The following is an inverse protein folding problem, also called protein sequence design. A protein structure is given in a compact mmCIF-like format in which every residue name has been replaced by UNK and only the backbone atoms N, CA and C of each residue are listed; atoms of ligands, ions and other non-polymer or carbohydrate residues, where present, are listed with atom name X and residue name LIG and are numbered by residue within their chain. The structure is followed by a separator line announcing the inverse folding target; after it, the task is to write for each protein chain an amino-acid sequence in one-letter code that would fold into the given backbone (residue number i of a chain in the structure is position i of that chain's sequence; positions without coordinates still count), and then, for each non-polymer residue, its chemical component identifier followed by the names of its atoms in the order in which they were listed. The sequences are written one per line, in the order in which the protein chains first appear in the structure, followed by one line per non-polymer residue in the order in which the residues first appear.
data_IF_768819889301
#
_entry.id   IF_768819889301
#
_cell.length_a   1.000
_cell.length_b   1.000
_cell.length_c   1.000
_cell.angle_alpha   90.00
_cell.angle_beta   90.00
_cell.angle_gamma   90.00
#
_symmetry.space_group_name_H-M   'P 1'
#
loop_
_entity.id
_entity.type
_entity.pdbx_description
1 polymer ?
#
# COMPACT_ATOMS: atom_id res chain seq x y z
N UNK A 1 18.22 -12.90 10.97
CA UNK A 1 17.05 -12.65 10.51
C UNK A 1 15.82 -13.01 10.93
N UNK A 2 15.45 -14.26 10.09
CA UNK A 2 13.71 -15.13 10.59
C UNK A 2 13.85 -14.80 12.29
N UNK A 3 14.65 -14.87 13.05
CA UNK A 3 14.37 -15.43 14.94
C UNK A 3 13.96 -13.68 15.14
N UNK A 4 14.04 -12.74 14.08
CA UNK A 4 13.91 -11.31 14.74
C UNK A 4 12.12 -10.97 14.30
N UNK A 5 12.09 -11.53 13.21
CA UNK A 5 10.58 -11.61 12.46
C UNK A 5 9.76 -12.42 13.27
N UNK A 6 10.28 -13.79 13.74
CA UNK A 6 9.28 -14.07 15.00
C UNK A 6 9.02 -13.77 16.04
N UNK A 7 10.34 -13.15 16.78
CA UNK A 7 10.32 -11.94 17.87
C UNK A 7 8.78 -10.97 17.26
N UNK A 8 8.92 -10.29 16.26
CA UNK A 8 8.46 -9.11 16.27
C UNK A 8 6.82 -9.65 15.87
N UNK A 9 6.22 -10.57 15.31
CA UNK A 9 4.73 -11.16 14.99
C UNK A 9 4.62 -11.96 16.75
N UNK A 10 5.65 -12.54 17.51
CA UNK A 10 4.79 -12.69 19.10
C UNK A 10 4.88 -11.85 19.82
N UNK A 11 5.48 -10.49 19.82
CA UNK A 11 5.60 -9.25 20.22
C UNK A 11 3.94 -8.71 20.20
N UNK A 12 3.65 -8.38 19.02
CA UNK A 12 2.30 -7.92 18.32
C UNK A 12 1.47 -8.75 18.86
N UNK A 13 1.44 -9.84 18.52
CA UNK A 13 0.05 -11.04 19.35
C UNK A 13 -0.12 -11.06 20.46
N UNK A 14 1.09 -10.62 21.42
CA UNK A 14 1.04 -10.64 22.92
C UNK A 14 0.24 -9.13 23.12
N UNK A 15 0.30 -8.05 22.41
CA UNK A 15 -0.15 -6.61 23.06
C UNK A 15 -1.74 -7.06 22.71
N UNK A 16 -2.03 -7.46 22.04
CA UNK A 16 -3.85 -7.54 21.36
C UNK A 16 -4.65 -8.06 22.40
N UNK A 17 -3.99 -9.24 23.33
CA UNK A 17 -4.43 -9.34 24.71
C UNK A 17 -5.38 -8.60 25.78
N UNK A 18 -4.50 -7.11 25.46
CA UNK A 18 -5.08 -6.57 26.98
C UNK A 18 -5.62 -5.34 26.60
N UNK A 19 -5.43 -4.65 25.01
CA UNK A 19 -6.04 -3.07 25.02
C UNK A 19 -7.44 -2.65 24.31
N UNK A 20 -8.57 -3.05 25.02
CA UNK A 20 -9.24 -2.14 24.82
C UNK A 20 -9.22 -0.77 23.48
N UNK A 21 -9.44 -1.06 22.48
CA UNK A 21 -9.14 -0.39 21.59
C UNK A 21 -7.89 -0.35 20.76
N UNK A 22 -7.21 -1.18 20.47
CA UNK A 22 -6.54 -1.86 19.59
C UNK A 22 -7.03 -3.44 18.74
N UNK A 23 -6.90 -3.23 17.36
CA UNK A 23 -7.39 -4.24 16.61
C UNK A 23 -6.48 -4.92 15.80
N UNK A 24 -5.86 -5.80 15.64
CA UNK A 24 -5.07 -6.14 15.02
C UNK A 24 -5.53 -7.43 13.77
N UNK A 25 -5.50 -6.95 12.57
CA UNK A 25 -5.61 -7.91 11.15
C UNK A 25 -4.92 -8.32 10.38
N UNK A 26 -5.06 -8.61 9.65
CA UNK A 26 -4.25 -8.99 8.07
C UNK A 26 -5.04 -8.60 6.86
N UNK A 27 -4.71 -8.00 5.86
CA UNK A 27 -5.12 -7.69 4.36
C UNK A 27 -4.89 -8.05 3.08
N UNK A 28 -5.32 -8.12 2.05
CA UNK A 28 -4.73 -8.69 0.95
C UNK A 28 -5.92 -7.98 -0.25
N UNK A 29 -5.21 -7.65 -1.33
CA UNK A 29 -5.99 -7.73 -2.60
C UNK A 29 -5.11 -7.32 -3.84
N UNK A 30 -5.77 -6.42 -4.78
CA UNK A 30 -4.99 -5.88 -5.90
C UNK A 30 -4.75 -4.84 -6.21
N UNK A 31 -3.62 -4.19 -6.22
CA UNK A 31 -2.76 -2.75 -6.92
C UNK A 31 -3.48 -2.69 -8.64
N UNK A 32 -4.19 -1.74 -8.74
CA UNK A 32 -4.37 -1.06 -10.37
C UNK A 32 -3.19 0.04 -10.34
N UNK A 33 -1.95 -0.25 -10.63
CA UNK A 33 -1.00 1.19 -10.74
C UNK A 33 -0.91 1.39 -12.33
N UNK A 34 -0.52 2.85 -12.42
CA UNK A 34 -0.74 3.58 -13.30
C UNK A 34 0.42 4.57 -13.40
N UNK A 35 1.44 4.81 -13.93
CA UNK A 35 2.16 6.23 -14.15
C UNK A 35 1.21 7.01 -14.83
N UNK A 36 1.48 8.15 -14.02
CA UNK A 36 0.72 9.95 -14.10
C UNK A 36 1.97 10.34 -14.25
N UNK A 37 1.86 11.53 -15.75
CA UNK A 37 3.27 12.31 -16.30
C UNK A 37 3.17 11.87 -17.34
N UNK A 38 4.25 12.97 -18.10
CA UNK A 38 4.38 13.24 -19.51
C UNK A 38 4.63 11.48 -20.35
N UNK A 39 4.44 10.16 -19.82
CA UNK A 39 4.47 9.09 -20.20
C UNK A 39 3.45 8.13 -20.61
N UNK A 40 2.60 7.75 -21.23
CA UNK A 40 1.68 7.13 -22.17
C UNK A 40 2.12 5.93 -21.62
N UNK A 41 1.51 5.44 -20.38
CA UNK A 41 1.75 4.11 -19.15
C UNK A 41 0.56 3.33 -19.61
N UNK A 42 0.61 1.72 -19.79
CA UNK A 42 -0.78 1.20 -19.79
C UNK A 42 -0.26 0.70 -17.96
N UNK A 43 -1.74 0.71 -17.58
CA UNK A 43 -2.12 0.09 -16.09
C UNK A 43 -1.58 -1.21 -16.03
N UNK A 44 -1.11 -1.52 -14.97
CA UNK A 44 -0.36 -3.11 -14.84
C UNK A 44 -1.63 -3.69 -13.41
N UNK A 45 -2.31 -4.83 -12.89
CA UNK A 45 -2.64 -5.18 -12.27
C UNK A 45 -1.60 -6.41 -11.33
N UNK A 46 -1.19 -5.70 -9.96
CA UNK A 46 -1.16 -6.88 -9.20
C UNK A 46 -1.34 -6.64 -7.88
N UNK A 47 -0.47 -7.25 -6.51
CA UNK A 47 -1.14 -7.68 -5.56
C UNK A 47 -0.36 -7.02 -4.00
N UNK A 48 -1.10 -6.97 -3.18
CA UNK A 48 -0.55 -6.85 -1.93
C UNK A 48 -0.80 -7.59 -0.75
N UNK A 49 -0.35 -7.37 0.21
CA UNK A 49 -0.79 -8.56 1.41
C UNK A 49 -0.24 -8.08 2.48
N UNK A 50 -0.80 -7.79 3.73
CA UNK A 50 0.38 -7.67 5.04
C UNK A 50 -0.67 -7.56 5.99
N UNK A 51 -0.19 -7.31 7.26
CA UNK A 51 -0.57 -6.95 8.67
C UNK A 51 -1.34 -5.58 9.00
N UNK A 52 -2.49 -5.45 9.67
CA UNK A 52 -2.92 -3.79 10.13
C UNK A 52 -2.72 -4.32 11.37
N UNK A 53 -2.81 -2.69 11.73
CA UNK A 53 -3.12 -2.85 13.17
C UNK A 53 -3.95 -0.78 13.49
N UNK A 54 -5.11 -1.37 14.06
CA UNK A 54 -5.69 -0.32 13.95
C UNK A 54 -5.88 0.46 15.35
N UNK A 55 -5.52 1.43 16.33
CA UNK A 55 -5.90 2.24 17.31
C UNK A 55 -7.20 2.77 17.12
N UNK A 56 -7.97 2.27 18.00
CA UNK A 56 -9.13 3.32 18.41
C UNK A 56 -9.02 4.34 19.12
N UNK A 57 -8.76 5.46 19.23
CA UNK A 57 -8.68 6.64 19.89
C UNK A 57 -10.21 6.73 20.76
N UNK A 58 -11.32 6.61 20.09
CA UNK A 58 -12.48 7.51 20.27
C UNK A 58 -12.93 6.67 19.55
N UNK A 59 -14.64 6.51 19.68
CA UNK A 59 -15.67 5.92 19.03
C UNK A 59 -15.74 6.43 17.33
N UNK A 60 -15.56 7.46 17.54
CA UNK A 60 -15.77 8.14 15.44
C UNK A 60 -14.12 8.68 14.86
N UNK A 61 -12.89 8.11 15.55
CA UNK A 61 -11.90 8.35 15.38
C UNK A 61 -10.67 7.34 15.70
N UNK A 62 -9.97 6.74 14.54
CA UNK A 62 -8.87 5.69 15.33
C UNK A 62 -7.82 5.97 13.86
N UNK A 63 -6.44 5.77 14.90
CA UNK A 63 -4.94 5.29 13.87
C UNK A 63 -5.15 3.85 13.20
N UNK A 64 -4.64 3.90 11.70
CA UNK A 64 -4.46 2.16 11.31
C UNK A 64 -2.95 2.55 10.62
N UNK A 65 -2.54 1.76 11.44
CA UNK A 65 -0.84 1.52 10.85
C UNK A 65 -0.67 -0.03 9.84
N UNK A 66 -0.01 -0.01 8.93
CA UNK A 66 -0.05 -1.00 7.95
C UNK A 66 0.88 -1.76 7.60
N UNK A 67 2.10 -2.77 7.32
CA UNK A 67 2.91 -3.41 6.95
C UNK A 67 2.51 -4.39 5.72
N UNK A 68 2.81 -3.32 4.73
CA UNK A 68 2.16 -4.45 3.54
C UNK A 68 3.46 -5.05 2.48
N UNK A 69 3.27 -6.25 2.16
CA UNK A 69 4.13 -6.54 0.55
C UNK A 69 2.97 -6.05 -0.26
N UNK A 70 3.93 -5.27 -0.95
CA UNK A 70 3.29 -4.30 -2.51
C UNK A 70 4.43 -4.66 -3.56
N UNK A 71 3.45 -5.04 -4.65
CA UNK A 71 3.91 -5.14 -5.91
C UNK A 71 2.92 -4.36 -6.79
N UNK A 72 4.02 -3.20 -7.47
CA UNK A 72 3.37 -2.15 -8.31
C UNK A 72 4.27 -1.77 -8.99
N UNK A 73 4.10 -1.02 -10.45
CA UNK A 73 4.95 -0.79 -11.50
C UNK A 73 4.00 -0.12 -12.59
N UNK A 74 4.64 -0.61 -13.79
CA UNK A 74 3.85 -0.39 -15.29
C UNK A 74 4.48 -0.97 -16.20
N UNK A 75 3.66 -0.74 -17.62
CA UNK A 75 4.00 -1.14 -18.46
C UNK A 75 5.15 0.23 -19.61
N UNK A 76 6.17 0.05 -19.96
CA UNK A 76 7.06 0.86 -20.43
C UNK A 76 6.96 0.67 -22.05
N UNK A 77 6.61 1.17 -22.64
CA UNK A 77 6.31 0.96 -24.07
C UNK A 77 7.79 1.67 -24.80
N UNK A 78 8.67 1.33 -25.52
CA UNK A 78 9.72 2.39 -26.19
C UNK A 78 9.78 2.00 -27.72
N UNK A 79 9.40 3.25 -28.51
CA UNK A 79 9.34 3.61 -29.52
C UNK A 79 10.65 3.82 -30.41
N UNK A 80 10.70 3.14 -30.81
CA UNK A 80 12.46 3.11 -31.51
C UNK A 80 12.52 2.50 -33.36
N UNK A 81 12.40 3.91 -33.84
CA UNK A 81 12.21 3.84 -35.20
C UNK A 81 11.27 3.17 -35.97
N UNK A 82 9.50 3.61 -35.20
CA UNK A 82 8.60 2.84 -35.91
C UNK A 82 8.10 1.43 -36.07
N UNK A 83 8.96 0.88 -35.57
CA UNK A 83 8.75 -0.27 -34.63
C UNK A 83 7.99 -0.30 -33.22
N UNK A 84 6.97 -0.74 -32.78
CA UNK A 84 6.37 -1.04 -31.42
C UNK A 84 7.21 -1.88 -31.07
N UNK A 85 7.86 -1.43 -30.03
CA UNK A 85 9.32 -2.48 -28.94
C UNK A 85 8.69 -3.07 -28.37
N UNK A 86 8.39 -4.66 -28.03
CA UNK A 86 7.56 -5.75 -26.93
C UNK A 86 8.03 -4.79 -25.08
N UNK A 87 6.53 -4.35 -25.06
CA UNK A 87 6.36 -3.85 -23.59
C UNK A 87 6.95 -4.85 -22.56
N UNK A 88 7.71 -4.08 -21.68
CA UNK A 88 8.57 -4.55 -20.59
C UNK A 88 7.92 -4.62 -19.70
N UNK A 89 7.18 -5.28 -19.48
CA UNK A 89 6.46 -4.99 -17.56
C UNK A 89 7.55 -4.69 -16.42
N UNK A 90 7.50 -3.58 -15.66
CA UNK A 90 8.19 -3.38 -14.58
C UNK A 90 7.41 -3.36 -13.79
N UNK A 91 7.95 -4.64 -13.08
CA UNK A 91 7.18 -4.61 -11.42
C UNK A 91 8.54 -4.26 -10.36
N UNK A 92 7.88 -3.40 -9.51
CA UNK A 92 8.86 -3.05 -8.67
C UNK A 92 8.38 -3.41 -7.32
N UNK A 93 8.85 -4.28 -6.45
CA UNK A 93 8.40 -5.01 -5.31
C UNK A 93 8.35 -3.79 -4.03
N UNK A 94 7.80 -4.05 -3.20
CA UNK A 94 7.82 -2.80 -1.89
C UNK A 94 7.53 -3.42 -0.93
N UNK A 95 8.23 -2.89 0.44
CA UNK A 95 8.14 -2.76 1.96
C UNK A 95 7.09 -1.28 2.05
N UNK A 96 5.55 -1.29 2.09
CA UNK A 96 5.07 -0.33 2.30
C UNK A 96 4.82 -0.38 3.45
N UNK A 97 4.81 0.98 4.37
CA UNK A 97 4.04 1.31 6.05
C UNK A 97 3.45 2.90 5.51
N UNK A 98 2.13 2.14 5.03
CA UNK A 98 0.97 3.38 5.64
C UNK A 98 0.31 3.67 6.56
N UNK A 99 0.40 4.89 7.25
CA UNK A 99 -0.49 5.25 8.53
C UNK A 99 -1.20 6.63 8.05
N UNK A 100 -2.58 5.80 8.34
CA UNK A 100 -3.76 6.05 8.04
C UNK A 100 -4.64 6.69 9.25
N UNK A 101 -4.79 8.04 9.05
CA UNK A 101 -6.05 8.54 10.21
C UNK A 101 -7.23 8.26 9.83
N UNK A 102 -8.26 7.38 10.31
CA UNK A 102 -9.49 6.87 9.90
C UNK A 102 -10.94 7.97 10.77
N UNK A 103 -11.77 8.22 10.18
CA UNK A 103 -13.05 8.44 10.56
C UNK A 103 -13.92 8.03 10.08
N UNK A 104 -14.71 7.39 11.43
CA UNK A 104 -16.28 6.57 11.72
C UNK A 104 -17.37 7.50 10.95
N UNK A 105 -17.56 7.42 9.48
CA UNK A 105 -18.79 7.79 8.99
C UNK A 105 -19.71 7.36 9.40
N UNK A 106 -20.14 5.74 10.16
CA UNK A 106 -21.13 4.88 10.26
C UNK A 106 -20.42 4.30 11.26
N UNK A 107 -20.48 4.41 12.68
CA UNK A 107 -19.82 3.56 13.96
C UNK A 107 -19.43 2.49 13.61
N UNK A 108 -18.65 1.78 13.89
CA UNK A 108 -18.31 0.58 13.64
C UNK A 108 -18.35 -0.32 12.32
N UNK A 109 -18.61 0.88 11.22
CA UNK A 109 -19.25 0.10 10.26
C UNK A 109 -18.44 0.84 8.65
N UNK A 110 -18.81 1.82 8.64
CA UNK A 110 -18.03 3.21 7.50
C UNK A 110 -17.31 4.01 8.46
N UNK A 111 -15.96 3.92 7.49
CA UNK A 111 -14.81 4.47 7.74
C UNK A 111 -14.31 5.38 6.12
N UNK A 112 -14.14 6.94 6.46
CA UNK A 112 -13.07 7.39 5.57
C UNK A 112 -11.94 7.39 6.10
N UNK A 113 -10.57 7.38 5.95
CA UNK A 113 -9.18 7.38 5.95
C UNK A 113 -8.53 8.41 5.12
N UNK A 114 -7.04 8.82 5.64
CA UNK A 114 -6.58 9.63 4.76
C UNK A 114 -4.98 9.78 6.02
N UNK A 115 -3.69 9.52 4.96
CA UNK A 115 -2.52 9.55 5.60
C UNK A 115 -1.41 9.22 4.47
N UNK A 116 -0.13 9.58 5.61
CA UNK A 116 1.13 9.09 4.36
C UNK A 116 1.16 8.06 4.16
N UNK A 117 1.87 7.41 3.31
CA UNK A 117 2.33 5.85 3.05
C UNK A 117 4.07 6.30 2.99
N UNK A 118 5.07 5.29 3.08
CA UNK A 118 6.37 5.30 3.10
C UNK A 118 6.67 3.58 2.44
N UNK A 119 7.41 3.78 1.38
CA UNK A 119 7.21 2.48 0.41
C UNK A 119 8.82 2.27 0.53
N UNK A 120 9.23 1.02 0.90
CA UNK A 120 11.17 0.50 0.66
C UNK A 120 10.94 -0.15 -0.63
N UNK A 121 11.93 -0.27 -1.84
CA UNK A 121 12.32 -1.10 -2.76
C UNK A 121 12.57 -2.55 -2.21
N UNK A 122 12.14 -3.45 -2.56
CA UNK A 122 13.03 -5.10 -1.78
C UNK A 122 13.61 -5.24 -2.98
N UNK A 123 13.57 -5.23 -4.26
CA UNK A 123 13.82 -5.80 -5.69
C UNK A 123 15.19 -5.25 -5.63
N UNK A 124 15.82 -6.77 -6.08
CA UNK A 124 17.72 -6.85 -6.69
C UNK A 124 17.60 -6.14 -8.50
N UNK A 125 16.70 -5.41 -8.46
CA UNK A 125 16.74 -4.77 -9.37
C UNK A 125 17.30 -3.05 -9.94
N UNK A 126 17.89 -3.02 -8.34
CA UNK A 126 18.67 -1.78 -7.77
C UNK A 126 19.86 -1.97 -8.43
N UNK A 127 20.86 -2.96 -9.10
CA UNK A 127 21.56 -2.40 -10.10
C UNK A 127 21.32 -1.89 -11.45
N UNK A 128 20.51 -2.03 -11.74
CA UNK A 128 19.95 -1.64 -13.26
C UNK A 128 20.26 -0.29 -13.29
N UNK A 129 19.02 0.08 -12.82
CA UNK A 129 18.26 1.37 -12.75
C UNK A 129 18.75 2.49 -11.49
N UNK A 130 19.30 3.58 -11.52
CA UNK A 130 18.83 4.60 -10.37
C UNK A 130 17.77 4.80 -9.58
N UNK A 131 16.96 3.86 -9.20
CA UNK A 131 15.81 3.85 -8.74
C UNK A 131 15.94 4.04 -6.89
N UNK A 132 15.21 5.24 -6.43
CA UNK A 132 15.49 5.59 -5.42
C UNK A 132 14.73 4.87 -4.53
N UNK A 133 15.12 4.10 -3.15
CA UNK A 133 14.99 2.91 -2.76
C UNK A 133 13.76 3.33 -1.71
N UNK A 134 13.25 4.57 -1.46
CA UNK A 134 12.46 5.02 -0.60
C UNK A 134 11.40 5.85 -1.55
N UNK A 135 10.33 6.04 -1.58
CA UNK A 135 9.26 6.53 -1.81
C UNK A 135 7.85 7.34 -0.60
N UNK A 136 7.36 8.38 -0.97
CA UNK A 136 6.58 8.71 -0.26
C UNK A 136 5.45 9.07 -0.45
N UNK A 137 4.65 8.69 -0.29
CA UNK A 137 2.99 9.16 -0.55
C UNK A 137 2.32 9.45 -0.22
N UNK A 138 1.20 10.23 -0.52
CA UNK A 138 -0.40 10.58 0.21
C UNK A 138 -1.47 9.42 -0.40
N UNK A 139 -2.02 8.53 0.78
CA UNK A 139 -3.35 7.92 0.25
C UNK A 139 -4.30 8.16 1.26
N UNK A 140 -5.69 8.12 0.55
CA UNK A 140 -7.05 8.29 0.84
C UNK A 140 -7.87 7.33 0.17
N UNK A 141 -8.76 6.91 1.47
CA UNK A 141 -9.86 5.92 0.83
C UNK A 141 -11.11 5.95 1.69
N UNK A 142 -11.60 4.55 1.45
CA UNK A 142 -12.87 4.54 2.11
C UNK A 142 -13.07 2.49 2.92
N UNK A 143 -13.45 2.28 3.94
CA UNK A 143 -13.12 1.12 4.65
C UNK A 143 -14.68 0.59 5.35
N UNK A 144 -14.97 -0.62 4.80
CA UNK A 144 -16.82 -0.63 5.28
C UNK A 144 -16.24 -2.00 6.18
N UNK A 145 -16.21 -2.42 7.59
CA UNK A 145 -16.41 -3.17 8.12
C UNK A 145 -17.85 -3.92 7.91
N UNK A 146 -17.93 -5.19 7.45
CA UNK A 146 -19.05 -5.97 7.11
C UNK A 146 -19.39 -7.32 8.21
N UNK A 147 -18.95 -7.65 8.69
CA UNK A 147 -19.35 -8.57 9.65
C UNK A 147 -17.74 -9.52 10.32
N UNK A 148 -18.22 -9.72 11.83
CA UNK A 148 -17.08 -10.28 12.55
C UNK A 148 -15.61 -10.00 12.49
N UNK A 149 -15.53 -9.17 12.42
CA UNK A 149 -13.92 -8.21 11.87
C UNK A 149 -13.38 -8.14 10.28
N UNK A 150 -14.36 -8.87 9.31
CA UNK A 150 -14.08 -8.34 7.93
C UNK A 150 -14.56 -7.77 7.53
N UNK A 151 -13.18 -7.10 6.57
CA UNK A 151 -13.79 -5.61 6.10
C UNK A 151 -13.26 -5.52 4.82
N UNK A 152 -13.78 -4.50 3.94
CA UNK A 152 -12.88 -4.41 2.57
C UNK A 152 -12.76 -3.12 2.48
N UNK A 153 -12.08 -2.44 1.94
CA UNK A 153 -10.88 -1.57 1.53
C UNK A 153 -10.80 -0.99 0.48
N UNK A 154 -11.40 0.09 -0.48
CA UNK A 154 -10.55 1.26 -1.68
C UNK A 154 -10.03 2.33 -1.01
N UNK A 155 -8.84 1.91 -1.69
CA UNK A 155 -7.65 2.73 -1.37
C UNK A 155 -6.86 3.68 -2.86
N UNK A 156 -7.02 5.05 -2.79
CA UNK A 156 -6.06 6.13 -3.46
C UNK A 156 -4.90 6.36 -2.68
N UNK A 157 -3.49 6.11 -3.79
CA UNK A 157 -2.60 6.30 -3.24
C UNK A 157 -1.56 7.40 -4.67
N UNK A 158 -1.06 8.52 -4.15
CA UNK A 158 -0.20 9.46 -5.27
C UNK A 158 0.88 9.35 -4.59
N UNK A 159 1.66 9.22 -5.19
CA UNK A 159 3.40 9.50 -5.10
C UNK A 159 3.67 11.08 -4.94
N UNK A 160 4.22 11.20 -3.78
CA UNK A 160 4.81 12.40 -3.52
C UNK A 160 6.49 13.10 -4.17
N UNK A 161 7.22 11.64 -4.04
CA UNK A 161 8.24 11.89 -4.42
C UNK A 161 8.36 11.59 -6.21
N UNK A 162 9.40 11.95 -7.33
CA UNK A 162 9.34 11.35 -7.93
C UNK A 162 10.26 10.07 -8.52
N UNK A 163 9.57 9.47 -9.92
CA UNK A 163 10.17 7.95 -9.84
C UNK A 163 12.16 8.16 -9.91
N UNK A 164 12.15 8.74 -10.80
CA UNK A 164 13.42 9.33 -11.04
C UNK A 164 13.84 10.57 -10.85
N UNK A 165 15.02 11.16 -10.64
CA UNK A 165 15.30 12.92 -10.86
C UNK A 165 15.45 13.41 -12.61
N UNK A 166 15.01 12.47 -13.60
CA UNK A 166 15.46 13.18 -14.74
C UNK A 166 13.49 12.80 -15.49
N UNK A 167 12.77 12.40 -14.72
CA UNK A 167 11.23 12.67 -15.32
C UNK A 167 10.29 13.00 -14.21
N UNK A 168 9.25 13.34 -14.70
CA UNK A 168 8.21 14.13 -13.62
C UNK A 168 6.95 13.12 -13.69
N UNK A 169 7.79 11.71 -13.24
CA UNK A 169 6.35 10.62 -13.17
C UNK A 169 6.15 10.10 -11.71
N UNK A 170 4.92 10.21 -11.45
CA UNK A 170 4.34 10.09 -9.90
C UNK A 170 3.84 8.81 -10.12
N UNK A 171 3.92 7.95 -9.41
CA UNK A 171 3.23 6.32 -9.22
C UNK A 171 1.78 6.79 -8.73
N UNK A 172 0.47 5.97 -9.23
CA UNK A 172 -0.80 6.24 -8.62
C UNK A 172 -1.28 5.14 -9.15
N UNK A 173 -2.10 4.50 -7.52
CA UNK A 173 -2.00 3.26 -7.35
C UNK A 173 -3.85 3.38 -6.95
N UNK A 174 -4.41 2.46 -7.49
CA UNK A 174 -5.92 2.32 -6.63
C UNK A 174 -5.53 1.14 -6.27
N UNK A 175 -6.38 0.70 -5.09
CA UNK A 175 -6.28 -0.57 -4.25
C UNK A 175 -7.52 -1.06 -3.74
N UNK A 176 -8.15 -2.54 -4.24
CA UNK A 176 -9.23 -3.11 -3.87
C UNK A 176 -8.55 -3.91 -2.33
N UNK A 177 -9.18 -3.78 -1.53
CA UNK A 177 -8.43 -5.04 -0.25
C UNK A 177 -9.81 -5.74 0.12
N UNK A 178 -9.37 -6.72 0.76
CA UNK A 178 -10.44 -7.52 1.76
C UNK A 178 -9.12 -7.63 3.06
N UNK A 179 -9.76 -7.78 4.11
CA UNK A 179 -9.02 -8.21 5.42
C UNK A 179 -10.19 -8.62 6.68
N UNK A 180 -9.33 -9.21 7.43
CA UNK A 180 -9.96 -9.47 8.94
C UNK A 180 -9.54 -9.25 10.24
N UNK A 181 -9.87 -8.57 10.73
CA UNK A 181 -9.62 -8.01 12.38
C UNK A 181 -9.55 -9.26 12.97
N UNK A 182 -8.72 -9.64 14.06
CA UNK A 182 -9.26 -10.48 15.19
C UNK A 182 -9.86 -10.36 16.04
#
# INVERSE_FOLDING_TARGET
MKKILFLAVALLGAVATQAQGINFGVKAGANFSNLTGDIDSEGITNFHAGAVLELNLVPTFSVQAEGLFSSQGGKAKFEEDGVVGVAQDINLDYISVPVMAKFYILPNSLSVMAGPQFSFLVDEAEEAWDTKSFDMAAAGGVELKIIAGLFAQARYTIGLTDVSDNIDAKNAVFQLSVGYFF
#
